data_IF_438532053984
#
_entry.id   IF_438532053984
#
_cell.length_a   1.000
_cell.length_b   1.000
_cell.length_c   1.000
_cell.angle_alpha   90.00
_cell.angle_beta   90.00
_cell.angle_gamma   90.00
#
_symmetry.space_group_name_H-M   'P 1'
#
loop_
_entity.id
_entity.type
_entity.pdbx_description
1 polymer ?
#
# COMPACT_ATOMS: atom_id res chain seq x y z
N UNK A 1 6.97 -15.20 -18.94
CA UNK A 1 5.52 -13.86 -18.83
C UNK A 1 4.62 -13.87 -20.40
N UNK A 2 3.91 -13.12 -20.04
CA UNK A 2 2.84 -12.93 -20.58
C UNK A 2 2.37 -11.15 -20.69
N UNK A 3 2.63 -10.46 -21.63
CA UNK A 3 1.98 -8.74 -22.15
C UNK A 3 0.99 -9.03 -22.67
N UNK A 4 -0.30 -8.31 -22.18
CA UNK A 4 -1.59 -8.02 -23.13
C UNK A 4 -1.92 -6.00 -23.12
N UNK A 5 -2.23 -5.62 -24.36
CA UNK A 5 -3.08 -4.39 -24.40
C UNK A 5 -4.10 -4.82 -23.38
N UNK A 6 -4.63 -3.90 -21.98
CA UNK A 6 -5.50 -3.83 -20.54
C UNK A 6 -6.49 -2.31 -21.37
N UNK A 7 -6.14 -1.60 -21.89
CA UNK A 7 -7.14 -0.76 -22.42
C UNK A 7 -6.44 0.60 -22.77
N UNK A 8 -7.25 1.74 -22.36
CA UNK A 8 -6.72 2.70 -23.02
C UNK A 8 -7.07 3.77 -21.75
N UNK A 9 -6.39 4.67 -21.28
CA UNK A 9 -6.59 5.88 -20.43
C UNK A 9 -8.22 6.87 -21.67
N UNK A 10 -8.64 8.21 -20.86
CA UNK A 10 -8.95 8.92 -21.51
C UNK A 10 -8.33 9.65 -22.58
N UNK A 11 -6.94 9.93 -22.27
CA UNK A 11 -6.64 10.56 -22.93
C UNK A 11 -5.70 9.92 -24.11
N UNK A 12 -5.99 8.14 -24.16
CA UNK A 12 -5.60 8.03 -25.41
C UNK A 12 -4.37 7.00 -25.45
N UNK A 13 -3.59 7.07 -23.89
CA UNK A 13 -2.72 6.23 -23.89
C UNK A 13 -2.79 4.57 -23.60
N UNK A 14 -2.02 3.81 -24.04
CA UNK A 14 -2.12 2.69 -24.28
C UNK A 14 -1.39 2.16 -22.57
N UNK A 15 -2.58 1.13 -22.33
CA UNK A 15 -2.37 0.13 -20.71
C UNK A 15 -1.71 -1.16 -21.51
N UNK A 16 -0.51 -1.71 -20.73
CA UNK A 16 -0.40 -3.06 -20.88
C UNK A 16 -0.83 -3.82 -19.43
N UNK A 17 -0.83 -4.96 -19.24
CA UNK A 17 -0.71 -6.00 -18.51
C UNK A 17 0.15 -6.76 -18.55
N UNK A 18 0.81 -7.14 -17.55
CA UNK A 18 1.99 -8.07 -18.05
C UNK A 18 1.44 -9.52 -16.32
N UNK A 19 1.49 -10.71 -16.84
CA UNK A 19 1.09 -11.75 -16.24
C UNK A 19 2.28 -12.65 -16.07
N UNK A 20 2.73 -12.94 -14.57
CA UNK A 20 3.70 -13.79 -14.16
C UNK A 20 3.37 -14.73 -13.67
N UNK A 21 3.63 -15.95 -14.22
CA UNK A 21 3.17 -17.49 -13.78
C UNK A 21 4.24 -18.29 -13.15
N UNK A 22 4.69 -18.53 -11.89
CA UNK A 22 5.49 -19.02 -11.52
C UNK A 22 5.69 -20.92 -11.87
N UNK A 23 6.63 -21.67 -11.19
CA UNK A 23 6.02 -23.21 -11.62
C UNK A 23 5.28 -23.91 -10.68
N UNK A 24 4.66 -23.53 -9.65
CA UNK A 24 3.80 -24.30 -9.06
C UNK A 24 2.48 -23.51 -9.53
N UNK A 25 2.23 -22.50 -10.51
CA UNK A 25 1.20 -22.65 -10.71
C UNK A 25 0.20 -21.36 -10.45
N UNK A 26 0.88 -20.50 -9.69
CA UNK A 26 0.65 -19.20 -8.85
C UNK A 26 1.19 -18.21 -9.96
N UNK A 27 0.50 -17.02 -9.49
CA UNK A 27 0.37 -15.67 -11.00
C UNK A 27 0.48 -14.61 -10.43
N UNK A 28 0.78 -13.98 -10.77
CA UNK A 28 0.57 -12.08 -10.75
C UNK A 28 0.21 -11.52 -12.11
N UNK A 29 -0.50 -10.83 -12.12
CA UNK A 29 -0.77 -9.92 -12.88
C UNK A 29 -0.30 -7.88 -12.14
N UNK A 30 0.21 -7.40 -13.05
CA UNK A 30 1.29 -6.01 -13.23
C UNK A 30 0.05 -5.01 -14.57
N UNK A 31 -0.16 -4.05 -14.03
CA UNK A 31 -0.59 -2.95 -14.79
C UNK A 31 0.69 -1.48 -15.36
N UNK A 32 0.98 -0.87 -16.15
CA UNK A 32 1.33 -0.14 -16.09
C UNK A 32 1.17 1.57 -15.94
N UNK A 33 -0.55 1.22 -15.51
CA UNK A 33 -1.40 1.98 -15.15
C UNK A 33 -0.83 2.24 -13.97
N UNK A 34 -0.66 3.66 -13.01
CA UNK A 34 -0.43 2.89 -11.37
C UNK A 34 0.73 2.24 -11.10
N UNK A 35 1.39 1.74 -11.87
CA UNK A 35 2.33 0.71 -11.65
C UNK A 35 1.46 -0.50 -10.62
N UNK A 36 0.49 -0.79 -11.32
CA UNK A 36 -0.47 -1.23 -10.06
C UNK A 36 -0.36 -2.99 -10.16
N UNK A 37 -0.02 -3.89 -9.14
CA UNK A 37 -0.19 -5.45 -8.64
C UNK A 37 -2.06 -5.50 -8.56
N UNK A 38 -2.18 -5.82 -9.62
CA UNK A 38 -3.82 -6.26 -9.90
C UNK A 38 -4.17 -7.70 -9.27
N UNK A 39 -3.20 -8.08 -9.49
CA UNK A 39 -3.74 -9.80 -9.20
C UNK A 39 -2.96 -10.66 -8.27
N UNK A 40 -3.07 -11.35 -7.39
CA UNK A 40 -2.44 -12.37 -6.55
C UNK A 40 -3.06 -13.88 -6.76
N UNK A 41 -2.91 -14.66 -7.49
CA UNK A 41 -3.73 -15.81 -7.84
C UNK A 41 -2.80 -16.99 -6.99
N UNK A 42 -3.42 -17.35 -5.93
CA UNK A 42 -2.25 -18.52 -4.94
C UNK A 42 -3.22 -19.60 -4.75
N UNK A 43 -2.06 -20.64 -4.29
CA UNK A 43 -3.43 -21.61 -3.76
C UNK A 43 -3.84 -22.03 -2.43
N UNK A 44 -4.96 -22.59 -1.98
CA UNK A 44 -5.21 -22.80 -0.91
C UNK A 44 -4.90 -24.02 -0.18
N UNK A 45 -5.17 -24.62 0.47
CA UNK A 45 -4.28 -26.07 1.45
C UNK A 45 -5.37 -27.30 0.66
N UNK A 46 -6.20 -27.15 0.17
CA UNK A 46 -6.80 -28.15 -0.83
C UNK A 46 -6.19 -27.93 -2.72
N UNK A 47 -5.25 -26.94 -2.80
CA UNK A 47 -4.40 -26.79 -4.13
C UNK A 47 -5.24 -26.09 -4.95
N UNK A 48 -6.58 -25.28 -4.78
CA UNK A 48 -7.26 -24.15 -5.15
C UNK A 48 -7.41 -22.78 -5.24
N UNK A 49 -7.09 -22.41 -6.37
CA UNK A 49 -6.21 -20.72 -7.07
C UNK A 49 -7.42 -20.11 -6.86
N UNK A 50 -7.42 -18.90 -5.98
CA UNK A 50 -7.98 -18.02 -5.75
C UNK A 50 -7.25 -16.29 -6.17
N UNK A 51 -7.96 -15.44 -6.46
CA UNK A 51 -7.25 -14.30 -6.39
C UNK A 51 -7.56 -14.06 -5.06
N UNK A 52 -6.34 -13.24 -4.36
CA UNK A 52 -6.35 -12.57 -3.22
C UNK A 52 -6.19 -11.52 -3.17
N UNK A 53 -6.62 -10.38 -4.00
CA UNK A 53 -6.74 -9.07 -3.98
C UNK A 53 -7.64 -8.25 -4.73
N UNK A 54 -8.62 -7.64 -3.87
CA UNK A 54 -9.88 -6.57 -3.73
C UNK A 54 -9.25 -5.86 -5.45
N UNK A 55 -9.81 -5.74 -6.12
CA UNK A 55 -9.82 -5.00 -7.68
C UNK A 55 -10.64 -4.76 -8.43
N UNK A 56 -9.77 -4.20 -9.65
CA UNK A 56 -11.04 -4.25 -11.26
C UNK A 56 -10.25 -5.37 -12.17
N UNK A 57 -10.90 -6.26 -13.01
CA UNK A 57 -10.75 -7.10 -14.31
C UNK A 57 -11.05 -5.95 -15.67
N UNK A 58 -11.50 -4.74 -15.82
CA UNK A 58 -11.54 -3.76 -16.84
C UNK A 58 -10.77 -2.37 -16.56
N UNK A 59 -10.27 -1.93 -17.49
CA UNK A 59 -9.51 -0.36 -17.28
C UNK A 59 -10.36 0.65 -16.85
N UNK A 60 -12.09 0.50 -17.78
CA UNK A 60 -12.76 1.08 -16.98
C UNK A 60 -12.98 1.48 -15.46
N UNK A 61 -12.71 0.13 -14.92
CA UNK A 61 -13.17 -0.10 -13.38
C UNK A 61 -11.89 0.66 -12.72
N UNK A 62 -10.45 0.53 -13.45
CA UNK A 62 -8.97 0.79 -12.96
C UNK A 62 -9.44 2.74 -13.08
N UNK A 63 -10.11 3.35 -14.37
CA UNK A 63 -10.41 4.45 -14.13
C UNK A 63 -11.56 5.40 -13.30
N UNK A 64 -12.57 4.06 -12.72
CA UNK A 64 -12.94 4.81 -11.79
C UNK A 64 -12.77 4.80 -10.34
N UNK A 65 -11.45 4.23 -10.21
CA UNK A 65 -11.26 3.47 -8.92
C UNK A 65 -10.95 4.85 -7.72
N UNK A 66 -11.68 4.91 -6.55
CA UNK A 66 -11.39 5.79 -5.67
C UNK A 66 -10.62 5.92 -4.99
N UNK A 67 -10.34 4.49 -4.13
CA UNK A 67 -9.35 3.66 -3.18
C UNK A 67 -8.19 3.58 -3.23
N UNK A 68 -7.58 3.84 -4.79
CA UNK A 68 -6.21 3.13 -4.96
C UNK A 68 -5.49 1.82 -5.30
N UNK A 69 -6.97 1.17 -5.07
CA UNK A 69 -6.45 -0.65 -5.00
C UNK A 69 -5.22 -1.23 -6.06
N UNK A 70 -4.24 -1.92 -5.50
CA UNK A 70 -3.13 -2.23 -5.72
C UNK A 70 -2.08 -1.21 -6.32
N UNK A 71 -2.06 -0.03 -6.31
CA UNK A 71 -1.71 1.04 -7.16
C UNK A 71 -0.12 1.33 -6.19
N UNK A 72 0.46 1.86 -6.96
CA UNK A 72 2.14 2.39 -6.41
C UNK A 72 1.62 3.74 -5.65
N UNK A 73 1.41 4.35 -4.49
CA UNK A 73 1.06 5.18 -4.49
C UNK A 73 2.42 6.48 -3.88
N UNK A 74 2.65 7.62 -4.15
CA UNK A 74 3.39 8.58 -4.08
C UNK A 74 3.18 9.97 -4.74
N UNK A 75 3.64 11.00 -4.47
CA UNK A 75 5.56 10.94 -3.70
C UNK A 75 5.59 10.24 -2.46
N UNK A 76 4.59 11.42 -1.45
CA UNK A 76 4.30 11.13 -0.21
C UNK A 76 3.05 10.19 0.07
N UNK A 77 2.97 9.17 0.25
CA UNK A 77 1.94 7.91 0.87
C UNK A 77 1.57 8.78 2.08
N UNK A 78 0.07 8.49 2.40
CA UNK A 78 -0.48 9.20 3.40
C UNK A 78 -1.00 10.33 3.61
N UNK A 79 -1.11 11.01 4.64
CA UNK A 79 -1.42 12.44 4.67
C UNK A 79 -0.36 13.23 5.29
N UNK A 80 -0.55 14.64 4.19
CA UNK A 80 0.18 15.60 4.95
C UNK A 80 -0.54 16.58 5.28
N UNK A 81 -0.34 17.25 6.78
CA UNK A 81 -1.48 18.35 6.89
C UNK A 81 -1.49 19.75 6.22
N UNK A 82 -2.44 20.05 6.85
CA UNK A 82 -3.04 21.36 5.44
C UNK A 82 -1.74 22.54 5.33
N UNK A 83 -0.89 22.09 6.06
CA UNK A 83 0.22 23.78 6.33
C UNK A 83 1.31 23.57 5.44
N UNK A 84 1.24 22.27 4.96
CA UNK A 84 2.26 21.66 3.23
C UNK A 84 3.16 21.36 4.37
N UNK A 85 4.53 21.74 3.93
CA UNK A 85 6.31 21.03 4.50
C UNK A 85 7.10 22.21 4.34
N UNK A 86 7.96 21.86 5.60
CA UNK A 86 8.75 22.85 5.48
C UNK A 86 10.52 22.03 5.35
N UNK A 87 10.98 22.59 4.54
CA UNK A 87 12.71 21.87 4.10
C UNK A 87 13.72 23.23 3.98
N UNK A 88 14.59 22.77 5.48
CA UNK A 88 15.81 24.14 5.34
C UNK A 88 15.29 25.23 5.81
N UNK A 89 13.95 25.43 6.17
CA UNK A 89 13.19 26.51 6.83
C UNK A 89 12.12 27.72 5.60
N UNK A 90 12.36 26.57 4.53
CA UNK A 90 11.28 27.03 3.02
C UNK A 90 9.94 26.51 3.51
N UNK A 91 8.94 26.83 3.27
CA UNK A 91 7.94 26.27 3.58
C UNK A 91 7.00 26.21 2.09
N UNK A 92 6.62 24.70 1.74
CA UNK A 92 6.08 24.51 0.14
C UNK A 92 4.66 24.36 0.91
N UNK A 93 4.02 24.97 -0.14
CA UNK A 93 2.12 24.97 -0.12
C UNK A 93 2.17 23.04 -1.43
N UNK A 94 1.65 22.00 -0.54
CA UNK A 94 1.34 20.95 -0.89
C UNK A 94 -0.28 21.13 -1.38
N UNK A 95 -0.27 20.23 -2.91
CA UNK A 95 -1.60 20.39 -3.30
C UNK A 95 -2.45 19.57 -2.30
N UNK A 96 -3.76 20.39 -1.60
CA UNK A 96 -5.13 19.13 -0.78
C UNK A 96 -5.96 18.86 -1.89
N UNK A 97 -6.45 17.81 -1.56
CA UNK A 97 -7.49 16.49 -2.49
C UNK A 97 -8.41 16.35 -1.54
N UNK A 98 -8.37 16.12 -0.05
CA UNK A 98 -9.38 15.95 0.87
C UNK A 98 -10.19 17.40 1.29
N UNK A 99 -11.40 17.78 0.74
CA UNK A 99 -11.75 18.84 0.95
C UNK A 99 -11.11 20.38 1.52
N UNK A 100 -10.11 20.82 0.19
CA UNK A 100 -9.11 21.48 0.86
C UNK A 100 -8.58 21.80 1.97
N UNK A 101 -8.93 20.52 2.61
CA UNK A 101 -8.27 20.79 4.04
C UNK A 101 -6.40 19.73 4.30
N UNK A 102 -6.45 18.74 3.91
CA UNK A 102 -4.69 18.14 3.51
C UNK A 102 -4.85 17.62 2.22
N UNK A 103 -3.36 17.55 2.01
CA UNK A 103 -3.07 16.55 0.86
C UNK A 103 -3.13 14.84 1.59
N UNK A 104 -3.49 13.95 0.90
CA UNK A 104 -3.90 12.64 0.76
C UNK A 104 -2.61 12.00 -0.28
N UNK A 105 -1.94 10.57 -0.61
CA UNK A 105 -1.14 9.98 -1.10
C UNK A 105 -0.79 10.89 -2.34
N UNK A 106 0.08 11.63 -1.79
CA UNK A 106 0.51 12.46 -3.08
C UNK A 106 -0.51 13.17 -3.95
N UNK A 107 -1.61 13.38 -3.80
CA UNK A 107 -2.80 14.06 -4.72
C UNK A 107 -2.87 13.33 -5.74
N UNK A 108 -2.60 11.67 -5.33
CA UNK A 108 -2.92 10.56 -6.55
C UNK A 108 -1.90 10.65 -7.73
N UNK A 109 -1.17 11.46 -7.94
CA UNK A 109 -0.24 11.40 -8.56
C UNK A 109 0.56 10.38 -9.38
N UNK A 110 0.81 9.62 -8.92
CA UNK A 110 1.73 8.16 -9.05
C UNK A 110 0.35 7.19 -9.79
N UNK A 111 -0.72 7.04 -8.66
CA UNK A 111 -1.80 6.59 -9.19
C UNK A 111 -2.51 6.25 -10.56
N UNK A 112 -2.36 7.97 -11.12
CA UNK A 112 -3.17 8.01 -12.34
C UNK A 112 -2.40 8.04 -13.48
N UNK A 113 -1.38 7.93 -13.45
CA UNK A 113 0.19 7.94 -14.24
C UNK A 113 -0.23 6.49 -15.20
N UNK A 114 0.26 6.66 -16.39
CA UNK A 114 1.07 5.41 -16.83
C UNK A 114 2.02 5.70 -17.15
N UNK A 115 2.74 4.71 -16.09
CA UNK A 115 4.45 4.36 -15.94
C UNK A 115 5.15 3.89 -16.88
N UNK A 116 6.17 3.90 -17.61
CA UNK A 116 6.77 3.07 -18.63
C UNK A 116 7.61 1.69 -17.75
N UNK A 117 7.72 0.94 -18.90
CA UNK A 117 8.28 -0.17 -18.40
C UNK A 117 9.12 -1.19 -19.28
N UNK A 118 9.95 -1.49 -18.28
CA UNK A 118 10.69 -2.64 -18.59
C UNK A 118 10.77 -4.00 -18.46
N UNK A 119 10.91 -4.80 -19.08
CA UNK A 119 10.38 -6.17 -18.82
C UNK A 119 12.18 -7.19 -18.24
N UNK A 120 12.04 -7.39 -17.24
CA UNK A 120 13.17 -8.25 -16.45
C UNK A 120 13.38 -9.43 -16.01
N UNK A 121 13.82 -10.66 -17.80
CA UNK A 121 13.35 -11.33 -17.25
C UNK A 121 12.37 -12.08 -17.61
N UNK A 122 11.84 -13.40 -16.87
CA UNK A 122 10.64 -13.85 -17.51
C UNK A 122 9.67 -13.79 -16.07
N UNK A 123 10.15 -13.14 -14.71
CA UNK A 123 9.84 -12.96 -13.41
C UNK A 123 9.80 -11.45 -12.85
N UNK A 124 10.01 -10.60 -13.16
CA UNK A 124 10.20 -9.07 -12.88
C UNK A 124 9.48 -8.34 -14.21
N UNK A 125 9.21 -7.52 -13.64
CA UNK A 125 8.83 -5.85 -14.36
C UNK A 125 8.88 -4.55 -13.71
N UNK A 126 10.01 -3.52 -14.24
CA UNK A 126 10.54 -2.42 -13.90
C UNK A 126 9.36 -1.58 -14.42
N UNK A 127 8.85 -0.71 -13.58
CA UNK A 127 8.00 0.75 -13.98
C UNK A 127 9.15 1.58 -13.88
N UNK A 128 8.92 2.67 -14.40
CA UNK A 128 9.48 3.62 -14.36
C UNK A 128 8.27 4.98 -14.32
N UNK A 129 8.65 6.25 -13.98
CA UNK A 129 7.40 7.58 -13.86
C UNK A 129 8.91 8.81 -13.28
N UNK A 130 9.06 10.18 -13.97
CA UNK A 130 9.16 10.97 -13.67
C UNK A 130 8.52 12.27 -13.05
N UNK A 131 8.54 12.63 -12.23
CA UNK A 131 7.74 13.82 -11.16
C UNK A 131 8.61 14.73 -11.45
N UNK A 132 8.41 16.16 -11.97
CA UNK A 132 8.73 17.45 -11.88
C UNK A 132 8.81 18.22 -11.11
N UNK A 133 9.78 19.00 -10.49
CA UNK A 133 10.07 20.03 -9.75
C UNK A 133 8.71 20.63 -9.81
N UNK A 134 7.87 21.67 -8.94
CA UNK A 134 6.88 21.54 -8.24
C UNK A 134 5.76 20.94 -8.59
N UNK A 135 5.95 19.32 -9.50
CA UNK A 135 4.14 19.12 -8.94
C UNK A 135 3.45 18.78 -8.14
N UNK A 136 2.27 18.98 -7.78
CA UNK A 136 1.98 18.67 -6.59
C UNK A 136 2.08 19.71 -6.06
N UNK A 137 3.16 20.32 -5.98
CA UNK A 137 3.71 21.60 -5.10
C UNK A 137 4.82 20.80 -4.14
N UNK A 138 5.43 19.48 -4.73
CA UNK A 138 6.56 18.89 -4.17
C UNK A 138 7.59 19.74 -4.46
N UNK A 139 8.92 19.89 -4.02
CA UNK A 139 10.40 20.12 -4.65
C UNK A 139 10.98 19.43 -5.38
N UNK A 140 11.87 19.64 -6.06
CA UNK A 140 13.24 19.10 -7.00
C UNK A 140 12.28 17.96 -7.85
N UNK A 141 13.13 17.72 -9.49
CA UNK A 141 12.81 16.52 -9.86
C UNK A 141 12.74 15.13 -9.28
N UNK A 142 12.07 14.17 -9.85
CA UNK A 142 12.14 12.96 -9.11
C UNK A 142 12.10 11.63 -9.88
N UNK A 143 13.19 11.01 -10.59
CA UNK A 143 13.19 9.80 -11.20
C UNK A 143 12.65 8.71 -10.54
N UNK A 144 11.54 7.98 -10.66
CA UNK A 144 11.09 7.04 -9.73
C UNK A 144 10.44 5.29 -10.38
N UNK A 145 11.30 4.60 -10.08
CA UNK A 145 11.63 3.21 -10.42
C UNK A 145 10.62 2.48 -9.34
N UNK A 146 9.95 1.19 -9.79
CA UNK A 146 9.38 0.41 -8.81
C UNK A 146 9.45 -1.32 -9.66
N UNK A 147 10.06 -2.17 -9.20
CA UNK A 147 10.32 -3.45 -9.91
C UNK A 147 9.59 -4.25 -9.11
N UNK A 148 8.89 -4.83 -9.42
CA UNK A 148 7.81 -6.41 -8.86
C UNK A 148 8.35 -7.59 -9.54
N UNK A 149 9.10 -8.28 -8.33
CA UNK A 149 9.49 -9.75 -8.93
C UNK A 149 8.70 -10.84 -8.24
N UNK A 150 8.07 -11.81 -9.04
CA UNK A 150 7.47 -12.48 -8.66
C UNK A 150 8.16 -14.10 -8.58
N UNK A 151 8.26 -14.60 -7.72
CA UNK A 151 8.96 -16.07 -7.34
C UNK A 151 8.64 -17.81 -7.31
N UNK A 152 9.24 -18.38 -7.71
CA UNK A 152 8.52 -19.64 -7.23
C UNK A 152 8.38 -20.12 -5.95
N UNK A 153 8.44 -19.41 -4.95
CA UNK A 153 8.57 -19.40 -3.47
C UNK A 153 6.72 -18.64 -3.43
N UNK A 154 6.22 -18.13 -4.21
CA UNK A 154 4.84 -17.46 -3.82
C UNK A 154 5.60 -16.08 -3.40
N UNK A 155 6.57 -15.60 -3.62
CA UNK A 155 6.94 -14.18 -3.17
C UNK A 155 6.98 -13.07 -4.22
N UNK A 156 5.81 -11.94 -3.74
CA UNK A 156 5.80 -10.92 -4.04
C UNK A 156 6.68 -9.73 -3.90
N UNK A 157 8.09 -9.66 -4.27
CA UNK A 157 9.01 -8.35 -4.06
C UNK A 157 9.05 -7.31 -4.53
N UNK A 158 8.35 -6.41 -3.67
CA UNK A 158 8.82 -4.85 -4.52
C UNK A 158 9.53 -3.91 -4.06
N UNK A 159 10.36 -3.48 -5.03
CA UNK A 159 11.85 -2.73 -4.52
C UNK A 159 11.64 -1.41 -5.54
N UNK A 160 11.79 -0.27 -4.70
CA UNK A 160 11.42 0.97 -5.02
C UNK A 160 12.98 1.55 -5.27
N UNK A 161 13.26 2.43 -5.96
CA UNK A 161 14.65 3.17 -6.57
C UNK A 161 13.91 4.38 -6.48
N UNK A 162 13.90 5.27 -5.82
CA UNK A 162 13.68 6.93 -6.25
C UNK A 162 14.35 7.82 -6.16
N UNK A 163 14.88 8.58 -7.10
CA UNK A 163 16.02 9.11 -6.80
C UNK A 163 15.68 10.64 -7.43
N UNK A 164 15.92 11.78 -6.24
CA UNK A 164 15.44 13.12 -6.84
C UNK A 164 16.77 13.97 -6.93
N UNK A 165 16.45 15.34 -7.80
CA UNK A 165 17.94 15.90 -8.07
C UNK A 165 17.96 17.00 -7.46
N UNK A 166 17.29 16.87 -6.08
CA UNK A 166 17.77 18.15 -4.81
C UNK A 166 16.78 17.31 -3.57
N UNK A 167 16.49 18.45 -2.55
CA UNK A 167 16.00 17.53 -1.11
C UNK A 167 14.52 17.68 -1.69
N UNK A 168 13.76 17.03 -1.43
CA UNK A 168 12.37 16.52 -1.39
C UNK A 168 11.84 15.35 0.01
N UNK A 169 10.69 15.29 0.53
CA UNK A 169 10.38 14.27 0.98
C UNK A 169 9.76 13.08 -0.05
N UNK A 170 9.92 11.92 -0.11
CA UNK A 170 9.72 10.66 -0.18
C UNK A 170 9.43 9.37 0.83
N UNK A 171 7.85 9.54 0.24
CA UNK A 171 7.54 8.05 1.03
C UNK A 171 6.24 7.58 0.02
N UNK A 172 6.60 6.54 -0.40
CA UNK A 172 6.04 5.67 -1.86
C UNK A 172 6.31 4.33 -1.29
N UNK A 173 4.35 3.57 -1.40
CA UNK A 173 4.01 2.58 -0.89
C UNK A 173 3.52 1.84 -2.04
N UNK A 174 2.95 0.92 -1.50
CA UNK A 174 1.90 -0.16 -2.75
C UNK A 174 0.64 -0.46 -1.93
N UNK A 175 -0.51 0.06 -2.76
CA UNK A 175 -1.76 0.23 -1.87
C UNK A 175 -3.08 -1.37 -2.33
N UNK A 176 -2.01 -2.49 -2.07
CA UNK A 176 -3.05 -3.28 -2.07
C UNK A 176 -4.03 -3.73 -1.48
N UNK A 177 -5.22 -4.28 -1.22
CA UNK A 177 -6.28 -4.81 -0.44
C UNK A 177 -6.53 -6.29 -1.06
N UNK A 178 -6.36 -7.21 0.26
CA UNK A 178 -5.65 -8.41 0.30
C UNK A 178 -7.05 -8.88 1.43
N UNK A 179 -7.48 -10.02 0.38
CA UNK A 179 -8.39 -10.79 0.76
C UNK A 179 -8.09 -12.18 0.70
N UNK A 180 -7.42 -13.05 2.17
CA UNK A 180 -6.78 -14.35 1.72
C UNK A 180 -7.59 -15.53 1.73
N UNK A 181 -9.19 -15.22 1.81
CA UNK A 181 -10.15 -16.58 1.30
C UNK A 181 -10.18 -16.21 -0.12
N UNK A 182 -9.92 -15.15 -1.00
CA UNK A 182 -10.27 -14.99 -2.46
C UNK A 182 -11.03 -13.52 -1.98
N UNK A 183 -11.28 -12.99 -3.24
CA UNK A 183 -11.65 -11.85 -3.55
C UNK A 183 -13.56 -11.66 -2.98
N UNK A 184 -14.12 -12.69 -3.67
CA UNK A 184 -15.23 -13.09 -3.18
C UNK A 184 -15.63 -13.62 -2.29
N UNK A 185 -14.74 -14.25 -1.25
CA UNK A 185 -15.11 -14.75 -0.38
C UNK A 185 -16.05 -13.77 1.42
N UNK A 186 -16.19 -12.63 0.79
CA UNK A 186 -17.12 -11.79 1.90
C UNK A 186 -15.66 -11.07 2.39
N UNK A 187 -16.33 -10.71 4.07
CA UNK A 187 -14.95 -9.09 4.80
C UNK A 187 -14.19 -10.01 5.10
N UNK A 188 -12.98 -9.32 5.53
CA UNK A 188 -11.99 -10.00 6.22
C UNK A 188 -11.50 -9.89 7.85
N UNK A 189 -13.07 -9.80 8.34
CA UNK A 189 -12.96 -9.99 10.10
C UNK A 189 -12.51 -11.22 10.82
N UNK A 190 -13.12 -12.31 10.16
CA UNK A 190 -12.20 -13.59 10.52
C UNK A 190 -10.74 -14.42 10.14
N UNK A 191 -9.85 -12.84 9.52
CA UNK A 191 -8.40 -13.49 9.30
C UNK A 191 -8.02 -13.03 10.65
N UNK A 192 -6.50 -13.86 10.88
CA UNK A 192 -5.86 -14.08 12.05
C UNK A 192 -4.67 -12.75 11.63
N UNK A 193 -4.47 -11.71 12.07
CA UNK A 193 -3.60 -10.87 12.04
C UNK A 193 -2.24 -10.56 13.36
N UNK A 194 -0.76 -10.90 12.85
CA UNK A 194 -0.26 -10.36 13.91
C UNK A 194 0.89 -9.33 13.41
N UNK A 195 1.32 -8.24 13.89
CA UNK A 195 1.97 -7.20 13.66
C UNK A 195 3.03 -7.09 14.78
N UNK A 196 3.97 -6.99 14.32
CA UNK A 196 5.28 -6.94 15.46
C UNK A 196 5.84 -5.25 15.55
N UNK A 197 4.56 -4.90 16.50
CA UNK A 197 4.85 -3.10 16.42
C UNK A 197 4.68 -3.19 18.09
N UNK A 198 5.59 -2.55 19.16
CA UNK A 198 4.56 -2.23 20.34
C UNK A 198 4.15 -0.66 20.05
N UNK A 199 4.26 -0.54 19.33
CA UNK A 199 3.23 1.27 18.97
C UNK A 199 2.72 1.73 17.77
N UNK A 200 1.99 2.44 18.12
CA UNK A 200 1.22 2.70 17.06
C UNK A 200 1.32 4.38 16.47
N UNK A 201 0.66 5.14 15.78
CA UNK A 201 0.82 6.64 15.59
C UNK A 201 -1.15 7.20 16.03
N UNK A 202 -1.36 7.43 17.19
CA UNK A 202 -2.82 8.56 17.27
C UNK A 202 -2.74 9.56 16.02
N UNK A 203 -3.95 9.66 15.91
CA UNK A 203 -4.34 10.40 14.60
C UNK A 203 -5.99 11.23 15.03
N UNK A 204 -5.65 12.42 14.66
CA UNK A 204 -6.65 13.64 14.76
C UNK A 204 -8.36 13.69 14.17
N UNK A 205 -9.44 14.10 14.10
CA UNK A 205 -10.49 13.97 13.50
C UNK A 205 -9.80 13.70 12.05
N UNK A 206 -9.07 14.61 11.25
CA UNK A 206 -8.83 14.33 9.90
C UNK A 206 -7.63 13.58 9.58
N UNK A 207 -7.97 12.31 10.69
CA UNK A 207 -7.04 10.81 10.22
C UNK A 207 -5.51 11.55 10.72
N UNK A 208 -5.13 12.70 10.87
CA UNK A 208 -3.69 13.41 10.37
C UNK A 208 -2.61 12.88 11.95
N UNK A 209 -1.81 12.16 12.09
CA UNK A 209 -0.91 11.75 13.59
C UNK A 209 -0.77 13.06 13.98
N UNK A 210 -1.21 12.66 15.32
CA UNK A 210 -0.69 14.09 16.42
C UNK A 210 0.45 14.54 16.54
N UNK A 211 1.68 13.46 16.33
CA UNK A 211 3.09 13.14 16.86
C UNK A 211 3.07 12.44 18.02
N UNK A 212 1.83 12.00 18.41
CA UNK A 212 1.86 10.76 20.15
C UNK A 212 2.57 9.51 19.38
N UNK A 213 3.60 8.64 20.25
CA UNK A 213 3.47 7.35 19.95
C UNK A 213 3.30 6.97 20.75
N UNK A 214 2.13 6.01 20.97
CA UNK A 214 1.44 5.17 22.22
C UNK A 214 1.80 3.85 21.58
N UNK A 215 1.62 3.28 22.91
CA UNK A 215 1.69 1.54 23.32
C UNK A 215 0.60 1.10 22.80
N UNK A 216 0.71 -0.01 22.48
CA UNK A 216 -0.36 -1.15 21.69
C UNK A 216 -0.87 -1.84 23.04
N UNK A 217 0.11 -1.52 24.06
CA UNK A 217 -0.17 -2.79 25.22
C UNK A 217 -1.61 -2.53 26.42
N UNK A 218 -2.43 -3.32 26.05
CA UNK A 218 -3.62 -3.51 26.44
C UNK A 218 -4.42 -2.57 26.31
N UNK A 219 -4.66 -2.29 24.32
CA UNK A 219 -5.23 -1.27 23.72
C UNK A 219 -6.11 -2.40 22.65
N UNK A 220 -6.84 -1.98 21.98
CA UNK A 220 -7.76 -2.37 20.72
C UNK A 220 -6.44 -2.51 19.56
N UNK A 221 -4.95 -1.99 19.71
CA UNK A 221 -4.15 -2.14 18.99
C UNK A 221 -3.38 -3.21 18.88
N UNK A 222 -3.29 -4.12 20.17
CA UNK A 222 -2.41 -5.22 20.77
C UNK A 222 -2.86 -6.13 19.37
N UNK A 223 -1.78 -6.17 18.24
CA UNK A 223 -2.05 -7.32 17.15
C UNK A 223 -0.32 -8.05 17.66
N UNK A 224 0.05 -7.78 18.51
CA UNK A 224 1.73 -8.40 18.88
C UNK A 224 1.79 -10.10 19.14
N UNK A 225 0.67 -10.63 19.72
CA UNK A 225 0.00 -11.97 19.47
C UNK A 225 -0.89 -12.06 18.70
N UNK A 226 -1.14 -13.10 17.77
CA UNK A 226 -2.40 -13.05 16.56
C UNK A 226 -3.57 -13.00 17.15
N UNK A 227 -4.42 -12.56 16.33
CA UNK A 227 -5.86 -12.49 16.75
C UNK A 227 -6.59 -12.11 15.26
N UNK A 228 -7.97 -12.38 15.42
CA UNK A 228 -8.82 -11.87 14.73
C UNK A 228 -9.13 -10.40 14.08
N UNK A 229 -9.12 -9.96 13.31
CA UNK A 229 -8.87 -8.45 12.88
C UNK A 229 -10.36 -8.08 13.53
N UNK A 230 -11.74 -9.08 13.18
CA UNK A 230 -12.88 -8.14 13.96
C UNK A 230 -12.91 -8.51 15.50
N UNK A 231 -11.75 -8.62 16.20
CA UNK A 231 -12.19 -8.88 18.01
C UNK A 231 -12.05 -8.29 18.20
N UNK A 232 -11.80 -6.95 17.78
CA UNK A 232 -11.75 -5.59 18.69
C UNK A 232 -12.36 -4.29 18.04
N UNK A 233 -12.21 -4.44 16.58
CA UNK A 233 -12.75 -3.20 15.78
C UNK A 233 -13.83 -2.17 16.26
N UNK A 234 -14.48 -3.08 17.13
CA UNK A 234 -16.35 -2.23 17.43
C UNK A 234 -16.12 -2.06 18.75
N UNK A 235 -14.83 -1.91 19.28
CA UNK A 235 -14.41 -1.41 20.53
C UNK A 235 -14.39 -0.16 20.63
N UNK A 236 -15.41 0.65 21.92
CA UNK A 236 -15.05 2.43 21.89
C UNK A 236 -13.66 2.83 22.47
N UNK A 237 -12.97 2.52 21.88
CA UNK A 237 -11.42 2.99 21.70
C UNK A 237 -11.67 4.33 20.56
N UNK A 238 -11.24 5.38 21.51
CA UNK A 238 -11.16 6.82 20.87
C UNK A 238 -10.50 6.58 18.96
N UNK A 239 -9.76 6.17 19.28
CA UNK A 239 -8.78 5.74 17.67
C UNK A 239 -9.50 4.96 16.62
N UNK A 240 -10.43 4.15 17.27
CA UNK A 240 -11.41 2.88 16.58
C UNK A 240 -12.33 3.53 15.86
N UNK A 241 -13.03 4.71 16.47
CA UNK A 241 -13.84 5.36 16.39
C UNK A 241 -14.05 6.54 15.38
N UNK A 242 -12.40 7.32 15.16
CA UNK A 242 -11.97 8.38 14.41
C UNK A 242 -12.46 7.14 13.08
N UNK A 243 -10.89 6.12 13.35
CA UNK A 243 -11.09 5.45 11.84
C UNK A 243 -11.96 4.65 11.60
N UNK A 244 -13.22 5.04 11.94
CA UNK A 244 -14.23 3.83 11.85
C UNK A 244 -13.50 2.23 11.89
N UNK A 245 -13.14 1.82 12.51
CA UNK A 245 -12.39 0.53 12.60
C UNK A 245 -10.57 0.65 12.09
N UNK A 246 -9.72 -0.21 11.96
CA UNK A 246 -8.47 0.20 11.91
C UNK A 246 -8.28 1.11 10.63
N UNK A 247 -7.51 2.17 10.52
CA UNK A 247 -6.83 2.75 9.26
C UNK A 247 -5.86 3.34 10.63
N UNK A 248 -4.50 3.05 10.72
CA UNK A 248 -3.38 3.61 11.63
C UNK A 248 -2.07 2.91 11.35
N UNK A 249 -1.46 3.68 11.31
CA UNK A 249 0.12 3.76 11.04
C UNK A 249 0.78 2.35 12.39
N UNK A 250 1.09 1.25 12.23
CA UNK A 250 1.92 0.84 13.69
C UNK A 250 4.00 0.58 13.08
N UNK A 251 3.94 1.18 14.37
CA UNK A 251 5.81 1.51 14.33
C UNK A 251 6.52 0.11 14.63
N UNK A 252 6.80 -0.04 13.19
CA UNK A 252 7.53 -1.62 13.75
C UNK A 252 9.04 -1.64 14.24
N UNK A 253 9.35 -2.86 14.62
CA UNK A 253 9.95 -3.07 16.12
C UNK A 253 11.13 -3.56 15.59
N UNK A 254 12.58 -2.96 15.43
CA UNK A 254 14.28 -3.67 15.44
C UNK A 254 14.11 -2.64 13.90
N UNK A 255 13.27 -1.50 13.53
CA UNK A 255 13.99 -0.85 12.61
C UNK A 255 15.00 -0.10 12.98
N UNK A 256 16.13 -0.48 11.20
CA UNK A 256 17.57 -0.70 10.99
C UNK A 256 17.73 -0.35 10.14
N UNK A 257 17.04 -0.14 9.11
CA UNK A 257 17.05 0.03 7.61
C UNK A 257 17.35 -1.59 7.12
N UNK A 258 17.38 -2.64 7.60
CA UNK A 258 17.39 -4.11 7.01
C UNK A 258 15.98 -4.70 6.72
N UNK A 259 16.22 -5.31 5.69
CA UNK A 259 14.48 -6.38 5.40
C UNK A 259 14.51 -7.10 6.69
N UNK A 260 12.93 -7.04 6.89
CA UNK A 260 12.75 -7.84 8.62
C UNK A 260 11.51 -8.13 8.14
N UNK A 261 10.78 -9.02 8.60
CA UNK A 261 9.47 -9.67 9.09
C UNK A 261 8.74 -8.33 10.07
N UNK A 262 7.68 -7.99 9.23
CA UNK A 262 6.88 -6.93 10.39
C UNK A 262 5.51 -7.42 10.70
N UNK A 263 4.94 -8.35 9.67
CA UNK A 263 3.14 -9.08 10.28
C UNK A 263 3.00 -10.26 9.31
N UNK A 264 2.20 -11.31 9.90
CA UNK A 264 1.92 -12.29 9.22
C UNK A 264 0.09 -12.22 9.37
N UNK A 265 -0.36 -12.38 8.02
CA UNK A 265 -2.00 -12.88 8.41
C UNK A 265 -2.08 -13.86 7.83
N UNK A 266 -3.42 -14.45 8.25
CA UNK A 266 -3.71 -16.11 8.31
C UNK A 266 -5.78 -15.98 8.51
N UNK A 267 -6.09 -16.99 7.03
CA UNK A 267 -7.22 -17.14 6.76
C UNK A 267 -7.68 -18.98 7.33
N UNK A 268 -8.10 -18.75 8.14
CA UNK A 268 -8.44 -20.50 8.54
C UNK A 268 -9.69 -20.78 8.11
N UNK A 269 -10.36 -20.70 6.74
CA UNK A 269 -11.01 -21.14 6.22
C UNK A 269 -10.28 -21.59 4.63
N UNK A 270 -9.78 -21.34 4.08
CA UNK A 270 -8.51 -21.32 3.03
C UNK A 270 -7.72 -22.13 3.54
N UNK A 271 -6.90 -21.68 5.14
CA UNK A 271 -5.75 -21.98 4.62
C UNK A 271 -4.10 -21.03 4.28
N UNK A 272 -4.56 -20.00 3.74
CA UNK A 272 -4.09 -19.23 2.81
C UNK A 272 -2.86 -18.47 4.27
N UNK A 273 -1.75 -18.39 4.10
CA UNK A 273 -1.11 -17.68 5.05
C UNK A 273 -0.28 -16.53 4.42
N UNK A 274 -0.15 -15.37 4.87
CA UNK A 274 0.98 -14.37 4.03
C UNK A 274 1.56 -13.63 5.14
N UNK A 275 2.87 -14.08 5.13
CA UNK A 275 4.08 -13.65 5.65
C UNK A 275 4.94 -12.00 4.84
N UNK A 276 4.96 -11.15 5.20
CA UNK A 276 5.60 -9.68 5.49
C UNK A 276 6.18 -9.36 5.72
N UNK A 277 7.50 -8.82 4.77
CA UNK A 277 8.98 -8.59 5.03
C UNK A 277 8.83 -6.65 4.70
N UNK A 278 9.74 -5.96 5.36
CA UNK A 278 9.94 -4.44 4.86
C UNK A 278 11.56 -4.10 5.43
N UNK A 279 12.05 -3.42 4.92
CA UNK A 279 13.08 -2.60 5.57
C UNK A 279 12.44 -1.18 6.32
N UNK A 280 11.19 -0.66 5.86
CA UNK A 280 10.42 0.85 6.50
C UNK A 280 10.07 0.42 8.08
N UNK A 281 9.89 1.87 8.62
CA UNK A 281 9.49 1.97 10.44
C UNK A 281 8.31 1.88 10.58
N UNK A 282 7.60 1.38 9.51
CA UNK A 282 6.24 1.66 9.97
C UNK A 282 5.06 0.91 8.73
N UNK A 283 4.11 0.60 9.32
CA UNK A 283 2.83 -0.11 8.31
C UNK A 283 1.61 0.59 8.81
N UNK A 284 0.78 1.14 7.59
CA UNK A 284 -0.58 1.40 7.68
C UNK A 284 -1.49 0.35 7.90
N UNK A 285 -2.29 -0.33 8.56
CA UNK A 285 -2.96 -1.63 8.38
C UNK A 285 -4.69 -0.37 8.37
N UNK A 286 -5.13 -0.66 7.18
CA UNK A 286 -6.15 -0.15 6.96
C UNK A 286 -6.71 -0.81 6.46
N UNK A 287 -8.47 -1.43 7.22
CA UNK A 287 -9.25 -2.32 6.99
C UNK A 287 -10.37 -2.05 5.92
N UNK A 288 -10.02 -1.13 4.92
CA UNK A 288 -10.79 -1.01 3.84
C UNK A 288 -12.66 -0.61 4.21
N UNK A 289 -12.70 0.59 5.44
CA UNK A 289 -13.48 1.21 6.60
C UNK A 289 -14.52 2.31 5.48
N UNK A 290 -13.78 2.47 4.33
CA UNK A 290 -14.95 3.41 3.33
C UNK A 290 -15.47 2.65 2.55
N UNK A 291 -15.17 1.57 1.98
CA UNK A 291 -16.15 0.53 0.81
C UNK A 291 -17.48 0.34 1.20
N UNK A 292 -18.42 0.55 0.27
CA UNK A 292 -19.81 0.63 0.88
C UNK A 292 -20.40 0.19 -0.18
N UNK A 293 -19.89 -0.40 -1.48
CA UNK A 293 -20.74 -1.41 -2.28
C UNK A 293 -20.62 -0.63 -3.39
N UNK A 294 -20.48 0.37 -3.37
CA UNK A 294 -20.50 1.16 -5.12
C UNK A 294 -19.81 1.02 -6.11
N UNK A 295 -18.53 0.68 -5.74
CA UNK A 295 -18.03 0.11 -7.25
C UNK A 295 -18.09 -1.34 -7.19
N UNK A 296 -18.02 -1.36 -8.34
CA UNK A 296 -18.05 -2.73 -8.91
C UNK A 296 -16.82 -3.38 -9.40
N UNK A 297 -16.46 -4.63 -8.65
CA UNK A 297 -14.63 -5.18 -9.01
C UNK A 297 -14.88 -6.37 -9.71
N UNK A 298 -13.77 -7.15 -9.80
CA UNK A 298 -13.36 -8.26 -10.47
C UNK A 298 -14.67 -9.44 -10.17
N UNK A 299 -15.04 -10.13 -11.26
CA UNK A 299 -16.34 -10.87 -11.11
C UNK A 299 -17.29 -10.31 -11.07
N UNK A 300 -17.50 -8.78 -11.26
CA UNK A 300 -19.20 -8.03 -10.64
C UNK A 300 -19.08 -8.36 -9.55
N UNK A 301 -18.17 -8.61 -8.92
CA UNK A 301 -18.94 -8.75 -6.75
C UNK A 301 -18.32 -6.86 -6.75
N UNK A 302 -19.03 -6.76 -5.43
CA UNK A 302 -19.18 -5.27 -5.53
C UNK A 302 -17.46 -4.94 -3.99
N UNK A 303 -17.09 -3.77 -4.24
CA UNK A 303 -16.60 -3.70 -3.19
C UNK A 303 -17.30 -3.29 -1.41
N UNK A 304 -17.26 -4.12 -1.26
CA UNK A 304 -17.95 -3.88 -0.02
C UNK A 304 -17.17 -3.23 1.52
N UNK A 305 -18.04 -3.04 2.60
CA UNK A 305 -17.20 -2.83 3.93
C UNK A 305 -16.60 -4.13 4.20
N UNK A 306 -14.97 -3.47 4.31
CA UNK A 306 -14.02 -4.63 5.03
C UNK A 306 -14.07 -5.53 3.94
N UNK A 307 -14.13 -5.70 3.08
CA UNK A 307 -13.88 -6.70 2.09
C UNK A 307 -12.49 -7.02 1.81
N UNK A 308 -11.44 -6.05 2.19
CA UNK A 308 -10.07 -6.17 1.78
C UNK A 308 -9.66 -5.39 3.14
N UNK A 309 -8.04 -5.87 3.36
CA UNK A 309 -7.24 -4.75 4.01
C UNK A 309 -5.66 -4.87 3.61
N UNK A 310 -5.31 -3.81 3.99
CA UNK A 310 -3.83 -3.04 3.33
C UNK A 310 -2.56 -3.04 4.52
N UNK A 311 -1.83 -3.27 4.20
CA UNK A 311 -0.80 -3.59 4.97
C UNK A 311 0.59 -2.58 4.23
N UNK A 312 0.49 -1.15 4.00
CA UNK A 312 1.42 0.10 3.61
C UNK A 312 2.55 0.51 4.27
N UNK A 313 3.77 -0.75 3.82
CA UNK A 313 4.87 0.06 4.23
C UNK A 313 5.38 0.82 4.09
N UNK A 314 5.80 1.80 4.60
CA UNK A 314 5.86 3.50 4.40
C UNK A 314 6.43 4.10 5.92
N UNK A 315 7.25 5.34 5.86
CA UNK A 315 7.97 5.92 6.60
C UNK A 315 5.98 6.50 7.51
N UNK A 316 6.36 7.19 8.44
CA UNK A 316 4.65 7.50 9.40
C UNK A 316 4.45 8.82 8.72
N UNK A 317 2.72 8.49 9.01
CA UNK A 317 1.84 9.65 7.98
C UNK A 317 2.79 10.75 8.41
N UNK A 318 2.50 12.24 7.84
CA UNK A 318 2.95 13.59 8.60
C UNK A 318 4.66 13.85 9.16
N UNK A 319 5.50 12.98 8.42
CA UNK A 319 6.82 12.91 9.36
C UNK A 319 7.75 14.11 9.27
N UNK A 320 7.65 15.10 8.30
CA UNK A 320 7.81 16.67 8.20
C UNK A 320 7.37 16.85 9.12
N UNK A 321 6.09 17.05 9.73
CA UNK A 321 5.86 18.09 10.27
C UNK A 321 5.71 17.61 12.01
N UNK A 322 5.87 16.29 12.12
CA UNK A 322 6.62 15.81 13.10
C UNK A 322 8.01 15.42 13.34
N UNK A 323 8.38 16.23 13.92
CA UNK A 323 10.22 16.10 14.19
C UNK A 323 10.42 14.73 15.14
N UNK A 324 9.96 14.31 15.54
CA UNK A 324 9.95 13.04 16.59
C UNK A 324 9.69 12.08 15.65
N UNK A 325 9.02 11.95 14.54
CA UNK A 325 9.04 10.78 13.52
C UNK A 325 10.61 10.74 12.91
N UNK A 326 10.83 9.13 12.14
CA UNK A 326 11.56 9.08 11.63
C UNK A 326 11.46 10.11 10.09
N UNK A 327 12.24 10.97 9.50
CA UNK A 327 11.82 11.91 8.64
C UNK A 327 11.86 11.32 7.35
N UNK A 328 11.40 11.78 6.22
CA UNK A 328 11.13 10.81 5.25
C UNK A 328 11.92 11.64 4.33
N UNK A 329 12.44 12.56 4.56
CA UNK A 329 13.47 13.68 3.20
C UNK A 329 14.59 13.37 3.16
N UNK A 330 14.68 12.84 1.46
CA UNK A 330 15.60 12.79 0.83
C UNK A 330 16.70 13.09 -0.22
N UNK A 331 17.64 12.87 -0.69
CA UNK A 331 18.80 14.39 -1.67
C UNK A 331 19.08 13.35 -2.82
N UNK A 332 20.01 13.96 -3.66
CA UNK A 332 21.22 13.30 -4.65
C UNK A 332 21.65 12.33 -4.29
N UNK A 333 22.37 12.53 -2.90
CA UNK A 333 22.90 12.18 -2.82
C UNK A 333 22.59 10.43 -1.55
N UNK A 334 21.42 10.72 -1.38
CA UNK A 334 20.93 9.80 -0.10
C UNK A 334 19.03 9.40 -0.87
N UNK A 335 19.31 8.95 -1.84
CA UNK A 335 17.74 8.04 -2.77
C UNK A 335 17.30 7.45 -1.83
N UNK A 336 15.76 7.30 -2.11
CA UNK A 336 14.89 6.08 -1.38
C UNK A 336 15.49 4.88 -1.87
N UNK A 337 15.47 4.26 -1.26
CA UNK A 337 15.54 2.70 -1.56
C UNK A 337 15.19 2.30 -0.64
N UNK A 338 13.69 1.18 -1.32
CA UNK A 338 13.35 0.47 -0.06
C UNK A 338 12.44 -1.10 -0.62
N UNK A 339 12.36 -2.27 -0.07
CA UNK A 339 12.06 -3.38 -0.03
C UNK A 339 10.67 -3.51 0.37
N UNK A 340 9.86 -4.53 -0.13
CA UNK A 340 8.34 -4.84 0.87
C UNK A 340 8.70 -6.52 -0.17
N UNK A 341 8.01 -7.36 1.09
CA UNK A 341 8.15 -8.69 0.71
C UNK A 341 6.51 -9.44 1.05
N UNK A 342 5.64 -9.61 0.57
CA UNK A 342 4.25 -10.62 0.71
C UNK A 342 4.84 -11.99 -0.02
N UNK A 343 4.83 -12.93 0.77
CA UNK A 343 5.31 -14.09 1.06
C UNK A 343 3.88 -14.88 1.22
N UNK A 344 3.01 -16.01 0.71
CA UNK A 344 2.09 -16.71 0.35
C UNK A 344 2.56 -18.47 0.58
N UNK A 345 1.69 -18.78 1.45
CA UNK A 345 2.03 -20.00 1.99
C UNK A 345 0.38 -20.71 2.23
N UNK A 346 0.36 -21.94 2.06
CA UNK A 346 -1.00 -23.07 2.77
C UNK A 346 -0.96 -23.73 3.86
N UNK A 347 -1.76 -23.93 4.75
CA UNK A 347 -1.42 -24.89 6.02
C UNK A 347 -2.80 -25.68 6.11
#
# INVERSE_FOLDING_TARGET
>A
MTKSLYGKTADGKEVFSFTIKNESGAEIELLNYGATLNKISVPDRNGDFADVLVGFDTMEGQLSCTDSQGRTVGRVANRISGNGITIDGKNYRITKNIDGKFTLHGNHEYENAVWNYEILGDDSVKFSYFSADGNEGFPSNLQNEVTFTFTDKNEVKIHYDCRPDGKTPINVTNHSYFNLGGYASGNILSHEMQIFAKYFTPMNEDSIPTGEIRSVENTPFDFRIPKKIGRDVSSPDEQLIIGRGYDHNFCLENYTGALREFAMVYDPESGRKMTCYTDLPGVQFYIGNYMDGSQIGKGKFPLTHRSGFCLETQYYPNALNNPDFIQNLFDENHPFVSDTVYRFSAE
#
